data_IF_480567439329
#
_entry.id   IF_480567439329
#
_cell.length_a   1.000
_cell.length_b   1.000
_cell.length_c   1.000
_cell.angle_alpha   90.00
_cell.angle_beta   90.00
_cell.angle_gamma   90.00
#
_symmetry.space_group_name_H-M   'P 1'
#
loop_
_entity.id
_entity.type
_entity.pdbx_description
1 polymer ?
#
# COMPACT_ATOMS: atom_id res chain seq x y z
N UNK A 1 -9.15 7.40 -11.09
CA UNK A 1 -10.26 7.27 -10.47
C UNK A 1 -11.46 5.93 -9.69
N UNK A 2 -11.04 5.27 -10.85
CA UNK A 2 -12.07 3.75 -10.83
C UNK A 2 -11.02 2.80 -9.87
N UNK A 3 -9.76 3.00 -9.81
CA UNK A 3 -9.23 1.80 -8.44
C UNK A 3 -9.31 2.36 -7.65
N UNK A 4 -9.58 4.02 -7.43
CA UNK A 4 -9.18 4.10 -6.01
C UNK A 4 -10.77 3.62 -5.20
N UNK A 5 -11.71 3.56 -5.56
CA UNK A 5 -13.19 3.83 -5.33
C UNK A 5 -13.01 2.04 -5.51
N UNK A 6 -12.23 0.83 -5.69
CA UNK A 6 -12.09 -0.66 -5.88
C UNK A 6 -11.53 -0.98 -4.50
N UNK A 7 -10.40 -0.04 -4.52
CA UNK A 7 -8.89 -0.61 -4.08
C UNK A 7 -8.34 0.98 -3.22
N UNK A 8 -8.89 0.80 -2.01
CA UNK A 8 -8.13 1.82 -1.53
C UNK A 8 -6.84 1.41 -0.69
N UNK A 9 -5.69 2.70 -0.78
CA UNK A 9 -4.50 2.41 -0.18
C UNK A 9 -4.57 1.90 1.51
N UNK A 10 -4.10 1.04 1.70
CA UNK A 10 -2.22 0.64 1.26
C UNK A 10 -2.75 -0.47 0.49
N UNK A 11 -1.55 -0.81 -0.90
CA UNK A 11 -1.83 -1.74 -1.58
C UNK A 11 -2.34 -3.46 -1.35
N UNK A 12 -3.75 -3.34 -1.59
CA UNK A 12 -4.52 -4.91 -1.23
C UNK A 12 -4.07 -5.86 -2.17
N UNK A 13 -2.85 -6.52 -1.53
CA UNK A 13 -1.97 -7.69 -2.65
C UNK A 13 -2.63 -9.45 -2.28
N UNK A 14 -3.96 -9.11 -1.90
CA UNK A 14 -4.91 -10.36 -1.37
C UNK A 14 -6.08 -9.83 -1.95
N UNK A 15 -6.37 -9.48 -2.72
CA UNK A 15 -8.22 -9.80 -3.03
C UNK A 15 -8.56 -10.55 -4.16
N UNK A 16 -9.47 -11.38 -4.07
CA UNK A 16 -9.98 -12.21 -5.06
C UNK A 16 -10.87 -11.35 -5.64
N UNK A 17 -10.40 -11.51 -7.17
CA UNK A 17 -11.44 -10.92 -7.99
C UNK A 17 -11.50 -12.09 -9.53
N UNK A 18 -12.53 -11.50 -10.21
CA UNK A 18 -13.55 -12.64 -11.29
C UNK A 18 -12.64 -11.92 -12.31
N UNK A 19 -12.37 -12.40 -13.37
CA UNK A 19 -12.07 -11.44 -14.71
C UNK A 19 -13.77 -11.41 -15.83
N UNK A 20 -14.00 -10.64 -16.08
CA UNK A 20 -14.99 -10.16 -17.00
C UNK A 20 -14.82 -10.06 -18.69
N UNK A 21 -13.96 -10.12 -19.06
CA UNK A 21 -13.37 -10.36 -20.71
C UNK A 21 -12.46 -11.02 -20.69
N UNK A 22 -11.78 -11.14 -21.82
CA UNK A 22 -10.93 -11.97 -22.66
C UNK A 22 -11.01 -13.53 -22.18
N UNK A 23 -9.84 -14.70 -22.96
CA UNK A 23 -10.06 -15.93 -22.59
C UNK A 23 -9.88 -16.21 -22.04
N UNK A 24 -9.69 -15.80 -20.55
CA UNK A 24 -10.15 -16.51 -19.05
C UNK A 24 -11.40 -15.81 -18.17
N UNK A 25 -12.24 -15.30 -19.27
CA UNK A 25 -13.79 -14.49 -18.45
C UNK A 25 -14.18 -15.98 -17.37
N UNK A 26 -14.62 -15.19 -16.54
CA UNK A 26 -15.41 -16.17 -15.36
C UNK A 26 -14.50 -17.18 -14.51
N UNK A 27 -13.25 -16.59 -14.41
CA UNK A 27 -11.88 -17.31 -13.72
C UNK A 27 -11.75 -16.31 -12.59
N UNK A 28 -11.60 -17.33 -11.11
CA UNK A 28 -11.28 -16.45 -10.34
C UNK A 28 -9.93 -16.46 -9.91
N UNK A 29 -9.13 -15.39 -9.46
CA UNK A 29 -8.07 -14.99 -9.38
C UNK A 29 -7.78 -14.16 -8.08
N UNK A 30 -6.47 -14.23 -7.42
CA UNK A 30 -5.67 -13.66 -6.37
C UNK A 30 -5.11 -12.43 -7.45
N UNK A 31 -5.52 -10.71 -6.97
CA UNK A 31 -4.59 -9.53 -7.21
C UNK A 31 -3.02 -9.97 -6.40
N UNK A 32 -1.75 -9.86 -6.99
CA UNK A 32 -0.83 -9.87 -6.46
C UNK A 32 -0.43 -8.45 -6.77
N UNK A 33 -0.62 -7.67 -7.36
CA UNK A 33 0.15 -6.45 -8.14
C UNK A 33 -1.06 -5.42 -8.66
N UNK A 34 -1.23 -4.19 -8.33
CA UNK A 34 -2.14 -2.96 -8.53
C UNK A 34 -0.88 -1.72 -9.07
N UNK A 35 -1.03 -1.16 -10.33
CA UNK A 35 -0.55 -0.01 -10.83
C UNK A 35 -1.27 1.21 -10.69
N UNK A 36 -1.06 1.98 -9.68
CA UNK A 36 -2.48 2.90 -9.75
C UNK A 36 -2.77 4.01 -10.64
N UNK A 37 -1.33 4.32 -11.31
CA UNK A 37 -1.31 5.31 -12.40
C UNK A 37 -1.90 5.03 -13.25
N UNK A 38 -2.06 3.67 -13.85
CA UNK A 38 -2.28 3.17 -14.85
C UNK A 38 -3.89 2.84 -14.62
N UNK A 39 -4.63 2.31 -13.54
CA UNK A 39 -5.47 1.91 -13.33
C UNK A 39 -5.36 0.28 -13.93
N UNK A 40 -4.46 -0.41 -13.56
CA UNK A 40 -3.96 -1.67 -14.13
C UNK A 40 -3.72 -2.98 -12.86
N UNK A 41 -4.33 -4.12 -12.98
CA UNK A 41 -4.28 -4.90 -12.05
C UNK A 41 -3.66 -6.03 -12.47
N UNK A 42 -2.76 -7.07 -11.89
CA UNK A 42 -2.51 -7.89 -12.17
C UNK A 42 -2.78 -9.40 -11.52
N UNK A 43 -3.44 -10.16 -11.76
CA UNK A 43 -3.79 -11.51 -11.22
C UNK A 43 -3.06 -12.80 -11.75
N UNK A 44 -3.11 -13.75 -10.22
CA UNK A 44 -1.82 -14.46 -10.71
C UNK A 44 -1.97 -15.54 -11.63
N UNK A 45 -1.79 -16.36 -12.02
CA UNK A 45 -2.00 -17.26 -13.21
C UNK A 45 -3.22 -16.81 -14.19
N UNK A 46 -3.70 -15.61 -14.39
CA UNK A 46 -4.61 -15.64 -15.41
C UNK A 46 -3.90 -13.98 -16.58
N UNK A 47 -4.61 -13.89 -17.79
CA UNK A 47 -3.83 -13.49 -18.48
C UNK A 47 -2.55 -13.17 -18.80
N UNK A 48 -2.14 -14.41 -19.03
CA UNK A 48 -0.74 -14.91 -19.19
C UNK A 48 -0.64 -14.83 -20.73
N UNK A 49 1.03 -13.92 -21.18
CA UNK A 49 1.27 -13.89 -22.42
C UNK A 49 2.83 -14.66 -21.85
N UNK A 50 2.48 -15.69 -23.08
CA UNK A 50 3.92 -16.30 -23.21
C UNK A 50 4.76 -15.94 -24.23
N UNK A 51 6.23 -15.35 -23.54
CA UNK A 51 7.59 -14.98 -24.58
C UNK A 51 8.35 -15.81 -24.33
N UNK A 52 8.88 -16.26 -25.70
CA UNK A 52 10.07 -17.22 -25.97
C UNK A 52 11.44 -16.14 -25.75
N UNK A 53 12.02 -16.50 -24.53
CA UNK A 53 13.66 -15.47 -24.57
C UNK A 53 14.33 -16.55 -25.03
N UNK A 54 14.83 -15.88 -26.54
CA UNK A 54 16.40 -16.40 -27.10
C UNK A 54 17.24 -15.56 -26.33
N UNK A 55 18.61 -16.25 -25.92
CA UNK A 55 20.05 -16.15 -26.07
C UNK A 55 20.67 -15.15 -27.21
N UNK A 56 20.69 -13.73 -26.99
CA UNK A 56 21.50 -13.60 -28.47
C UNK A 56 22.80 -13.70 -28.73
N UNK A 57 23.30 -13.93 -27.27
CA UNK A 57 25.10 -14.81 -27.36
C UNK A 57 24.84 -15.80 -27.42
N UNK A 58 23.97 -16.72 -27.61
CA UNK A 58 24.17 -18.36 -28.23
C UNK A 58 23.32 -18.70 -29.00
N UNK A 59 23.11 -18.97 -29.94
CA UNK A 59 22.34 -19.79 -31.17
C UNK A 59 21.66 -20.84 -30.82
N UNK A 60 22.78 -21.59 -30.18
CA UNK A 60 22.28 -23.20 -29.63
C UNK A 60 21.74 -23.19 -28.36
N UNK A 61 21.38 -22.22 -28.14
CA UNK A 61 20.61 -22.50 -26.62
C UNK A 61 19.00 -22.50 -27.09
N UNK A 62 18.35 -23.30 -26.19
CA UNK A 62 17.22 -23.94 -26.15
C UNK A 62 16.23 -22.99 -25.44
N UNK A 63 15.70 -21.83 -26.20
CA UNK A 63 14.94 -20.99 -25.52
C UNK A 63 13.50 -20.90 -24.48
N UNK A 64 13.88 -20.46 -23.79
CA UNK A 64 12.89 -20.83 -22.30
C UNK A 64 11.35 -19.75 -22.43
N UNK A 65 10.46 -20.53 -22.31
CA UNK A 65 9.08 -19.99 -22.14
C UNK A 65 9.30 -19.55 -20.97
N UNK A 66 9.34 -18.10 -20.78
CA UNK A 66 8.06 -17.25 -19.38
C UNK A 66 6.60 -16.73 -19.88
N UNK A 67 6.27 -17.41 -18.99
CA UNK A 67 4.73 -16.78 -18.70
C UNK A 67 4.68 -15.68 -17.82
N UNK A 68 4.82 -14.65 -18.61
CA UNK A 68 4.34 -13.66 -18.41
C UNK A 68 2.70 -13.16 -17.68
N UNK A 69 2.15 -12.45 -16.93
CA UNK A 69 0.61 -11.99 -16.57
C UNK A 69 0.41 -10.60 -17.35
N UNK A 70 -0.27 -10.11 -17.89
CA UNK A 70 -0.55 -9.02 -18.63
C UNK A 70 -1.57 -8.49 -17.48
N UNK A 71 -1.15 -6.95 -17.88
CA UNK A 71 -2.02 -5.93 -16.61
C UNK A 71 -3.78 -6.20 -17.56
N UNK A 72 -4.27 -6.16 -16.47
CA UNK A 72 -5.78 -5.69 -16.86
C UNK A 72 -6.45 -4.67 -16.36
N UNK A 73 -7.48 -3.99 -16.72
CA UNK A 73 -8.11 -2.76 -16.39
C UNK A 73 -9.56 -2.90 -15.67
N UNK A 74 -9.16 -2.77 -14.14
CA UNK A 74 -10.07 -2.20 -13.12
C UNK A 74 -11.76 -1.60 -13.54
N UNK A 75 -11.97 -0.33 -14.12
CA UNK A 75 -12.81 -0.33 -14.50
C UNK A 75 -13.83 -1.46 -15.19
N UNK A 76 -13.68 -2.22 -15.91
CA UNK A 76 -14.13 -2.48 -16.79
C UNK A 76 -14.05 -4.51 -16.86
N UNK A 77 -12.59 -4.89 -17.04
CA UNK A 77 -12.43 -6.08 -17.15
C UNK A 77 -12.17 -6.83 -15.80
N UNK A 78 -12.15 -6.74 -14.54
CA UNK A 78 -12.50 -7.53 -13.48
C UNK A 78 -13.46 -6.92 -12.48
N UNK A 79 -13.74 -7.70 -11.59
CA UNK A 79 -14.64 -7.25 -10.46
C UNK A 79 -14.48 -8.20 -9.39
N UNK A 80 -14.50 -6.97 -7.96
CA UNK A 80 -14.37 -8.01 -6.51
C UNK A 80 -15.56 -8.79 -6.82
N UNK A 81 -14.86 -9.99 -5.98
CA UNK A 81 -16.25 -11.21 -5.16
C UNK A 81 -16.40 -11.06 -4.30
N UNK A 82 -18.12 -11.30 -3.74
CA UNK A 82 -18.64 -11.50 -2.80
C UNK A 82 -18.06 -12.98 -2.00
N UNK A 83 -17.70 -12.42 -0.44
CA UNK A 83 -16.80 -14.19 0.09
C UNK A 83 -18.29 -14.79 0.36
N UNK A 84 -19.36 -14.20 0.07
CA UNK A 84 -20.82 -15.37 0.91
C UNK A 84 -21.11 -15.91 -0.62
N UNK A 85 -20.94 -15.95 -1.65
CA UNK A 85 -21.62 -16.68 -3.08
C UNK A 85 -20.49 -16.51 -3.93
N UNK A 86 -19.10 -16.05 -3.52
CA UNK A 86 -18.45 -16.26 -4.85
C UNK A 86 -18.16 -15.76 -5.91
N UNK A 87 -19.20 -14.59 -6.48
CA UNK A 87 -19.22 -14.37 -7.80
C UNK A 87 -19.46 -13.19 -7.52
N UNK A 88 -18.72 -12.34 -8.57
CA UNK A 88 -18.52 -10.78 -8.95
C UNK A 88 -19.82 -10.17 -8.61
N UNK A 89 -19.53 -9.37 -8.16
CA UNK A 89 -20.43 -7.94 -7.73
C UNK A 89 -19.75 -6.44 -7.74
N UNK A 90 -20.55 -5.60 -7.99
CA UNK A 90 -19.69 -4.39 -7.72
C UNK A 90 -20.12 -3.96 -6.17
N UNK A 91 -19.02 -3.29 -5.97
CA UNK A 91 -19.22 -2.50 -4.66
C UNK A 91 -19.22 -0.70 -4.87
N UNK A 92 -19.99 -0.72 -3.47
CA UNK A 92 -20.31 0.56 -3.56
C UNK A 92 -19.88 1.03 -2.06
N UNK A 93 -19.13 2.13 -1.30
CA UNK A 93 -18.81 2.42 -0.08
C UNK A 93 -20.08 3.39 0.78
N UNK A 94 -19.62 2.74 2.02
CA UNK A 94 -20.59 2.98 3.12
C UNK A 94 -20.03 3.09 4.21
N UNK A 95 -20.38 3.40 5.48
CA UNK A 95 -20.30 3.97 6.40
C UNK A 95 -20.50 2.93 7.98
N UNK A 96 -19.82 2.47 8.66
CA UNK A 96 -20.42 1.43 9.46
C UNK A 96 -20.88 2.38 10.82
N UNK A 97 -21.49 2.07 11.95
CA UNK A 97 -21.93 2.79 12.78
C UNK A 97 -21.21 2.97 14.06
N UNK A 98 -19.55 2.80 13.60
CA UNK A 98 -18.71 3.32 14.49
C UNK A 98 -18.10 4.17 13.13
N UNK A 99 -18.65 4.42 12.49
CA UNK A 99 -17.88 5.41 11.59
C UNK A 99 -16.79 5.38 10.43
N UNK A 100 -16.35 3.95 10.74
CA UNK A 100 -15.43 3.23 9.54
C UNK A 100 -16.01 3.19 8.63
N UNK A 101 -15.52 3.17 7.21
CA UNK A 101 -15.66 3.39 6.16
C UNK A 101 -15.39 1.99 5.17
N UNK A 102 -16.24 1.27 5.31
CA UNK A 102 -16.58 -0.13 4.36
C UNK A 102 -16.83 -0.39 3.28
N UNK A 103 -16.35 -1.19 2.35
CA UNK A 103 -16.60 -2.05 0.93
C UNK A 103 -17.58 -2.53 1.49
N UNK A 104 -19.55 -2.48 0.37
CA UNK A 104 -20.30 -3.14 0.52
C UNK A 104 -20.59 -3.83 -0.64
N UNK A 105 -21.04 -5.35 -1.12
CA UNK A 105 -21.64 -5.45 -1.97
C UNK A 105 -22.57 -4.82 -2.48
N UNK A 106 -22.70 -4.32 -3.37
CA UNK A 106 -24.04 -3.79 -4.16
C UNK A 106 -25.33 -4.72 -4.18
N UNK A 107 -25.00 -6.47 -4.64
CA UNK A 107 -25.96 -7.63 -4.04
C UNK A 107 -26.54 -7.84 -3.36
N UNK A 108 -25.96 -8.39 -2.10
CA UNK A 108 -25.90 -9.00 -1.21
C UNK A 108 -26.02 -8.25 0.29
N UNK A 109 -25.63 -6.95 -0.14
CA UNK A 109 -25.28 -5.78 1.41
C UNK A 109 -24.38 -6.39 2.08
N UNK A 110 -23.70 -7.55 1.56
CA UNK A 110 -22.25 -7.62 2.55
C UNK A 110 -21.10 -6.88 2.50
N UNK A 111 -20.49 -7.00 3.75
CA UNK A 111 -19.19 -6.10 4.18
C UNK A 111 -17.97 -6.81 2.92
N UNK A 112 -17.32 -6.43 2.00
CA UNK A 112 -15.93 -7.19 2.00
C UNK A 112 -14.78 -6.66 2.53
N UNK A 113 -14.77 -7.27 3.74
CA UNK A 113 -13.36 -6.96 4.11
C UNK A 113 -12.09 -6.65 3.92
N UNK A 114 -10.72 -6.11 4.61
CA UNK A 114 -9.43 -5.63 3.88
C UNK A 114 -8.86 -6.75 4.43
N UNK A 115 -8.03 -7.35 3.23
CA UNK A 115 -7.67 -8.59 3.57
C UNK A 115 -6.09 -8.20 4.85
N UNK A 116 -6.29 -8.84 5.64
CA UNK A 116 -5.54 -8.78 7.18
C UNK A 116 -3.49 -8.37 6.62
N UNK A 117 -3.36 -8.75 5.82
CA UNK A 117 -1.95 -8.17 5.05
C UNK A 117 -1.79 -6.72 4.61
N UNK A 118 -3.15 -6.18 4.26
CA UNK A 118 -2.92 -4.34 3.77
C UNK A 118 -2.88 -3.49 5.35
N UNK A 119 -2.95 -4.27 6.53
CA UNK A 119 -2.62 -3.76 7.49
C UNK A 119 -1.34 -3.47 7.89
N UNK A 120 -0.44 -4.61 7.83
CA UNK A 120 0.96 -4.69 7.67
C UNK A 120 2.11 -4.14 6.61
N UNK A 121 1.81 -4.06 5.48
CA UNK A 121 2.21 -3.33 4.83
C UNK A 121 2.19 -1.90 4.18
N UNK A 122 3.31 -1.52 4.14
CA UNK A 122 4.10 -0.04 4.11
C UNK A 122 3.78 0.49 2.82
N UNK A 123 3.55 1.51 2.68
CA UNK A 123 3.42 2.24 0.94
C UNK A 123 5.64 1.47 0.49
N UNK A 124 6.16 1.25 1.18
CA UNK A 124 7.53 1.02 0.57
C UNK A 124 7.30 -0.45 0.52
N UNK A 125 6.69 -1.05 0.82
CA UNK A 125 6.45 -2.61 0.86
C UNK A 125 7.52 -3.70 2.02
N UNK A 126 8.09 -2.70 3.18
CA UNK A 126 8.08 -3.51 4.27
C UNK A 126 7.18 -4.05 5.25
N UNK A 127 7.20 -5.19 5.37
CA UNK A 127 6.19 -5.69 6.57
C UNK A 127 6.81 -5.04 7.75
N UNK A 128 5.88 -3.95 8.58
CA UNK A 128 5.85 -4.24 10.03
C UNK A 128 6.15 -5.35 10.86
N UNK A 129 5.50 -6.45 10.80
CA UNK A 129 5.92 -7.40 11.71
C UNK A 129 6.92 -7.99 12.09
N UNK A 130 8.43 -8.01 11.17
CA UNK A 130 10.03 -8.41 11.16
C UNK A 130 10.60 -7.24 11.28
N UNK A 131 10.28 -6.09 12.14
CA UNK A 131 11.50 -5.11 12.91
C UNK A 131 11.90 -6.05 13.90
N UNK A 132 12.95 -6.69 13.34
CA UNK A 132 14.39 -6.73 14.15
C UNK A 132 14.98 -5.40 14.55
N UNK A 133 14.57 -5.38 15.99
CA UNK A 133 15.75 -4.07 16.33
C UNK A 133 16.88 -4.32 16.15
N UNK A 134 17.52 -3.36 15.24
CA UNK A 134 18.48 -3.34 14.78
C UNK A 134 19.67 -2.22 15.82
N UNK A 135 21.32 -2.43 15.60
CA UNK A 135 21.72 -1.87 16.66
C UNK A 135 21.35 -0.55 17.06
N UNK A 136 20.90 0.53 15.41
CA UNK A 136 20.46 1.49 15.81
C UNK A 136 18.80 2.14 16.30
N UNK A 137 18.31 1.31 16.21
CA UNK A 137 16.77 0.97 16.60
C UNK A 137 16.57 1.84 17.92
N UNK A 138 15.76 2.27 18.49
CA UNK A 138 15.23 2.91 19.97
C UNK A 138 14.37 2.12 20.00
N UNK A 139 14.50 1.44 21.66
CA UNK A 139 13.44 0.61 22.44
C UNK A 139 12.29 1.58 22.63
N UNK A 140 11.37 0.83 22.41
CA UNK A 140 9.74 1.10 22.37
C UNK A 140 9.35 2.05 23.63
N UNK A 141 10.08 1.65 24.78
CA UNK A 141 9.58 2.05 25.80
C UNK A 141 10.25 3.23 26.43
N UNK A 142 11.72 3.70 25.48
CA UNK A 142 12.53 4.85 25.86
C UNK A 142 11.51 6.04 25.05
N UNK A 143 11.41 6.08 23.68
CA UNK A 143 10.37 6.53 22.71
C UNK A 143 8.78 6.83 23.19
N UNK A 144 8.23 6.03 24.26
CA UNK A 144 7.17 6.50 24.57
C UNK A 144 7.41 7.57 26.17
N UNK A 145 8.69 7.71 26.25
CA UNK A 145 8.61 8.22 27.85
C UNK A 145 8.27 9.73 27.38
N UNK A 146 7.53 10.58 28.13
CA UNK A 146 7.38 11.87 28.03
C UNK A 146 8.54 12.67 29.02
N UNK A 147 9.01 13.00 27.92
CA UNK A 147 10.40 13.83 28.75
C UNK A 147 10.23 15.20 28.20
N UNK A 148 9.61 15.79 27.33
CA UNK A 148 9.05 17.32 27.21
C UNK A 148 8.60 17.71 28.60
N UNK A 149 8.85 18.85 28.71
CA UNK A 149 8.57 19.92 29.86
C UNK A 149 8.27 21.53 29.08
N UNK A 150 6.97 21.72 29.35
CA UNK A 150 6.41 23.23 28.83
C UNK A 150 7.10 24.72 29.67
N UNK A 151 8.34 24.71 29.21
CA UNK A 151 8.63 26.20 29.28
C UNK A 151 8.35 27.79 28.47
N UNK A 152 8.26 28.38 29.35
CA UNK A 152 8.24 29.67 28.40
C UNK A 152 10.21 30.37 27.97
N UNK A 153 10.53 30.06 27.33
CA UNK A 153 11.86 29.99 26.98
C UNK A 153 12.11 29.23 25.58
N UNK A 154 13.29 29.62 24.87
CA UNK A 154 13.68 29.24 23.73
C UNK A 154 14.32 28.15 23.58
N UNK A 155 14.42 26.92 22.82
CA UNK A 155 14.81 25.62 22.87
C UNK A 155 16.68 26.15 23.08
N UNK A 156 16.94 26.77 22.41
CA UNK A 156 18.33 27.27 22.63
C UNK A 156 18.88 27.91 24.10
N UNK A 157 17.70 28.65 24.28
CA UNK A 157 18.08 29.06 25.91
C UNK A 157 17.97 28.18 26.65
N UNK A 158 16.82 27.33 26.86
CA UNK A 158 17.04 25.86 27.36
C UNK A 158 18.10 24.81 27.74
N UNK A 159 18.61 24.95 26.87
CA UNK A 159 20.01 24.24 26.37
C UNK A 159 21.06 25.21 27.04
N UNK A 160 21.07 26.34 26.59
CA UNK A 160 22.31 27.45 27.38
C UNK A 160 22.27 27.74 28.93
N UNK A 161 21.05 27.18 29.93
CA UNK A 161 21.04 27.12 30.53
C UNK A 161 21.47 25.88 31.12
N UNK A 162 21.01 24.58 30.88
CA UNK A 162 21.04 23.09 31.19
C UNK A 162 22.72 22.78 30.81
N UNK A 163 23.43 23.11 30.00
CA UNK A 163 24.57 23.06 29.40
C UNK A 163 25.75 24.28 30.24
N UNK A 164 25.01 25.44 30.88
CA UNK A 164 25.81 26.11 31.76
C UNK A 164 26.70 27.07 30.70
N UNK A 165 26.42 27.12 29.15
CA UNK A 165 26.99 28.11 28.05
C UNK A 165 26.03 29.46 28.56
N UNK A 166 27.68 30.58 28.79
CA UNK A 166 27.59 31.75 28.32
C UNK A 166 27.13 32.35 27.20
N UNK A 167 25.87 32.31 26.79
CA UNK A 167 25.48 32.57 25.84
C UNK A 167 24.98 34.04 25.63
N UNK A 168 25.52 35.32 25.25
CA UNK A 168 25.14 36.81 25.27
C UNK A 168 25.38 36.97 23.84
N UNK A 169 24.60 36.98 22.84
CA UNK A 169 24.74 37.47 21.68
C UNK A 169 24.27 38.86 21.85
N UNK A 170 24.68 40.04 21.62
CA UNK A 170 24.19 41.39 21.11
C UNK A 170 23.33 40.95 19.51
N UNK A 171 22.34 40.71 19.15
CA UNK A 171 21.69 40.56 17.79
C UNK A 171 21.83 42.25 17.31
N UNK A 172 22.51 42.45 16.41
CA UNK A 172 22.56 43.87 15.65
C UNK A 172 21.07 44.01 15.04
N UNK A 173 20.73 44.92 14.19
CA UNK A 173 19.88 45.53 14.21
C UNK A 173 19.86 45.22 12.64
N UNK A 174 19.41 44.69 11.69
CA UNK A 174 19.27 44.18 10.49
C UNK A 174 17.93 44.64 9.90
N UNK A 175 18.12 45.06 8.71
CA UNK A 175 16.64 44.81 7.79
C UNK A 175 16.26 43.59 7.27
N UNK A 176 15.18 43.70 7.08
CA UNK A 176 14.37 42.86 6.29
C UNK A 176 13.37 43.73 5.63
N UNK A 177 14.03 43.23 4.16
CA UNK A 177 12.95 43.96 2.87
C UNK A 177 12.60 42.71 1.79
#
# INVERSE_FOLDING_TARGET
>A
MAIANIFSPPEHKVLMVELQVGPDKGKIGEVFRIVKERNWVFVEGLHIKYETERSDYDPASIGNINNTEEPLLVPHEVKLIDPADLRATDVVWRYTEDGARVRVSARTGRVIPFPKLHLNTWEDGTNAIEEFGGEQDTDMNEVKKVTFQPKLCTFEQDICESMKIDYTPRKKKGYWY
#
